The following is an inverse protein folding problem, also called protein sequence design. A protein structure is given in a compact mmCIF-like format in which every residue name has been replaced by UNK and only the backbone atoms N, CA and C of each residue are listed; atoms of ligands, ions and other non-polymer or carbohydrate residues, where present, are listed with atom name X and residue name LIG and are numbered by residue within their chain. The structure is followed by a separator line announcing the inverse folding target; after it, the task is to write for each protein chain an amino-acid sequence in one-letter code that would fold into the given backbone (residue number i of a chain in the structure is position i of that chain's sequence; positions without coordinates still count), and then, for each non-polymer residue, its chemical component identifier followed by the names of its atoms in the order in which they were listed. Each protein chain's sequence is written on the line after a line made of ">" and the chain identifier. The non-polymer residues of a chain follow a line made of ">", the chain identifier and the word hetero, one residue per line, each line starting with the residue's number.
data_IF_223181278714
#
_entry.id   IF_223181278714
#
_cell.length_a   1.000
_cell.length_b   1.000
_cell.length_c   1.000
_cell.angle_alpha   90.00
_cell.angle_beta   90.00
_cell.angle_gamma   90.00
#
_symmetry.space_group_name_H-M   'P 1'
#
loop_
_entity.id
_entity.type
_entity.pdbx_description
1 polymer ?
#
# COMPACT_ATOMS: atom_id res chain seq x y z
N UNK A 1 5.61 -23.20 -1.57
CA UNK A 1 5.84 -21.20 -1.16
C UNK A 1 6.68 -21.70 0.27
N UNK A 2 8.18 -21.32 0.34
CA UNK A 2 8.69 -20.60 1.54
C UNK A 2 8.72 -19.08 1.94
N UNK A 3 7.92 -19.21 3.10
CA UNK A 3 7.35 -17.62 3.46
C UNK A 3 8.64 -17.14 4.37
N UNK A 4 9.21 -16.10 4.51
CA UNK A 4 10.33 -15.65 5.54
C UNK A 4 9.18 -14.71 5.66
N UNK A 5 9.15 -14.20 6.94
CA UNK A 5 8.82 -12.88 7.70
C UNK A 5 9.92 -11.88 7.77
N UNK A 6 9.01 -10.75 7.39
CA UNK A 6 10.14 -9.80 7.80
C UNK A 6 9.83 -8.69 9.11
N UNK A 7 10.42 -8.47 10.35
CA UNK A 7 9.62 -8.02 11.64
C UNK A 7 10.36 -7.14 11.95
N UNK A 8 9.98 -5.74 12.02
CA UNK A 8 10.35 -4.33 11.82
C UNK A 8 9.64 -3.06 13.08
N UNK A 9 9.75 -2.33 13.45
CA UNK A 9 9.04 -1.36 13.96
C UNK A 9 8.76 -0.33 13.27
N UNK A 10 7.66 0.10 13.10
CA UNK A 10 7.09 1.19 12.26
C UNK A 10 6.49 2.36 13.41
N UNK A 11 6.70 3.83 13.13
CA UNK A 11 6.59 4.93 14.04
C UNK A 11 6.12 6.20 12.63
N UNK A 12 5.25 7.20 13.02
CA UNK A 12 5.06 8.22 12.07
C UNK A 12 5.39 9.26 12.89
N UNK A 13 5.41 10.41 12.33
CA UNK A 13 5.46 11.36 13.07
C UNK A 13 3.84 12.20 13.03
N UNK A 14 3.43 12.26 14.49
CA UNK A 14 2.20 13.38 15.14
C UNK A 14 2.38 14.15 15.66
N UNK A 15 2.14 15.75 14.68
CA UNK A 15 2.54 16.90 15.74
C UNK A 15 4.61 16.46 16.38
N UNK A 16 4.26 17.45 17.00
CA UNK A 16 6.19 16.83 17.78
C UNK A 16 6.73 15.30 18.52
N UNK A 17 5.62 14.71 17.60
CA UNK A 17 6.35 13.09 18.84
C UNK A 17 6.21 12.15 17.76
N UNK A 18 6.96 11.44 17.50
CA UNK A 18 7.14 9.66 16.87
C UNK A 18 5.91 8.77 18.00
N UNK A 19 5.11 8.29 17.13
CA UNK A 19 3.82 7.60 17.25
C UNK A 19 4.06 6.39 16.63
N UNK A 20 3.74 5.16 17.08
CA UNK A 20 3.24 3.68 16.43
C UNK A 20 2.30 3.85 15.25
N UNK A 21 2.71 3.31 14.52
CA UNK A 21 1.76 2.76 13.05
C UNK A 21 0.77 2.24 13.69
N UNK A 22 -0.31 2.53 13.68
CA UNK A 22 -1.39 1.33 14.02
C UNK A 22 -2.08 0.56 12.99
N UNK A 23 -1.90 0.51 11.46
CA UNK A 23 -2.09 -0.71 10.57
C UNK A 23 -0.89 -0.63 9.77
N UNK A 24 -0.62 -1.76 9.66
CA UNK A 24 0.77 -2.15 8.05
C UNK A 24 0.31 -1.45 6.86
N UNK A 25 -0.98 -1.74 6.31
CA UNK A 25 -1.96 -1.51 5.30
C UNK A 25 -2.02 0.34 5.30
N UNK A 26 -1.85 1.30 6.15
CA UNK A 26 -1.70 2.46 6.79
C UNK A 26 0.28 2.93 5.41
N UNK A 27 1.22 2.46 5.79
CA UNK A 27 2.40 2.48 5.53
C UNK A 27 3.00 1.86 4.25
N UNK A 28 2.33 0.63 3.75
CA UNK A 28 2.46 -0.16 3.01
C UNK A 28 1.44 -0.48 2.06
N UNK A 29 1.38 -0.85 0.65
CA UNK A 29 1.06 -1.76 -0.40
C UNK A 29 1.64 -2.70 -1.17
N UNK A 30 1.46 -3.80 -1.19
CA UNK A 30 2.69 -4.84 -2.01
C UNK A 30 1.02 -5.25 -3.15
N UNK A 31 1.42 -5.23 -4.47
CA UNK A 31 1.17 -6.09 -5.03
C UNK A 31 1.97 -7.06 -6.19
N UNK A 32 1.27 -8.02 -6.80
CA UNK A 32 2.31 -8.95 -7.55
C UNK A 32 3.50 -8.15 -8.27
N UNK A 33 4.07 -7.77 -8.78
CA UNK A 33 5.28 -6.84 -9.60
C UNK A 33 5.45 -5.50 -8.83
N UNK A 34 5.11 -5.19 -7.67
CA UNK A 34 5.51 -3.79 -7.04
C UNK A 34 5.01 -3.94 -5.36
N UNK A 35 5.88 -2.73 -5.04
CA UNK A 35 5.34 -2.27 -3.47
C UNK A 35 5.79 -1.19 -3.15
N UNK A 36 4.80 -0.20 -2.40
CA UNK A 36 4.45 0.79 -2.09
C UNK A 36 5.07 0.85 -0.66
N UNK A 37 6.11 1.81 -0.07
CA UNK A 37 6.15 1.70 1.43
C UNK A 37 7.10 3.12 1.80
N UNK A 38 6.29 3.27 2.92
CA UNK A 38 7.49 4.16 4.04
C UNK A 38 8.51 4.03 4.78
N UNK A 39 9.40 3.58 4.31
CA UNK A 39 10.96 3.50 4.73
C UNK A 39 11.20 4.58 5.97
N UNK A 40 10.43 6.16 5.81
CA UNK A 40 10.86 6.56 6.80
C UNK A 40 10.05 6.37 8.07
N UNK A 41 9.05 5.46 7.83
CA UNK A 41 8.38 5.01 9.26
C UNK A 41 8.87 3.99 10.25
N UNK A 42 10.34 3.40 9.31
CA UNK A 42 11.47 2.41 10.08
C UNK A 42 12.27 2.90 10.75
N UNK A 43 12.52 3.21 11.96
CA UNK A 43 13.73 4.00 12.61
C UNK A 43 14.62 3.10 12.97
N UNK A 44 14.72 2.15 12.68
CA UNK A 44 16.07 1.24 13.04
C UNK A 44 16.76 1.26 11.79
N UNK A 45 17.75 1.48 10.96
CA UNK A 45 18.61 1.46 10.08
C UNK A 45 18.95 0.27 8.84
N UNK A 46 19.15 -0.29 10.21
CA UNK A 46 19.12 -1.90 9.43
C UNK A 46 18.02 -2.67 9.40
N UNK A 47 16.78 -2.34 10.07
CA UNK A 47 15.29 -3.02 9.57
C UNK A 47 14.74 -1.84 8.68
N UNK A 48 15.02 -1.45 8.43
CA UNK A 48 15.04 0.19 7.00
C UNK A 48 15.53 -0.88 5.50
N UNK A 49 16.66 -0.98 5.99
CA UNK A 49 17.43 -1.48 4.73
C UNK A 49 16.89 -3.04 4.32
N UNK A 50 16.68 -4.12 5.86
CA UNK A 50 16.33 -5.33 5.76
C UNK A 50 15.10 -5.52 5.33
N UNK A 51 13.94 -4.66 5.01
CA UNK A 51 12.86 -4.01 4.79
C UNK A 51 12.60 -4.13 3.16
N UNK A 52 14.00 -2.73 2.52
CA UNK A 52 14.00 -2.45 1.29
C UNK A 52 14.78 -3.79 0.66
N UNK A 53 15.91 -4.55 1.22
CA UNK A 53 16.28 -5.47 0.78
C UNK A 53 15.90 -6.84 0.07
N UNK A 54 14.48 -7.14 1.44
CA UNK A 54 14.13 -8.35 0.84
C UNK A 54 12.35 -8.01 0.30
N UNK A 55 12.19 -6.83 -0.09
CA UNK A 55 11.17 -6.59 -1.22
C UNK A 55 11.53 -6.55 -2.66
N UNK A 56 12.76 -5.83 -2.59
CA UNK A 56 13.57 -5.86 -4.07
C UNK A 56 14.34 -7.41 -4.66
N UNK A 57 14.87 -7.88 -3.94
CA UNK A 57 15.21 -9.65 -3.62
C UNK A 57 14.27 -10.49 -4.11
N UNK A 58 12.80 -10.15 -3.41
CA UNK A 58 11.42 -10.34 -3.84
C UNK A 58 10.73 -10.08 -5.81
N UNK A 59 12.10 -9.54 -6.41
CA UNK A 59 11.53 -8.84 -7.64
C UNK A 59 10.74 -7.49 -7.87
N UNK A 60 9.83 -7.11 -6.62
CA UNK A 60 9.18 -5.75 -6.35
C UNK A 60 9.67 -5.07 -6.90
N UNK A 61 9.14 -3.81 -7.66
CA UNK A 61 9.88 -2.35 -7.88
C UNK A 61 9.22 -1.74 -6.77
N UNK A 62 10.19 -1.16 -5.92
CA UNK A 62 9.91 -0.27 -4.64
C UNK A 62 9.45 0.74 -4.89
N UNK A 63 8.23 1.37 -4.61
CA UNK A 63 7.81 2.44 -4.72
C UNK A 63 8.06 3.45 -3.37
N UNK A 64 8.92 4.58 -3.14
CA UNK A 64 9.41 5.04 -1.87
C UNK A 64 8.07 6.25 -1.69
N UNK A 65 7.03 5.73 -0.55
CA UNK A 65 6.03 6.58 0.32
C UNK A 65 7.21 7.68 1.16
N UNK A 66 6.67 9.22 1.14
CA UNK A 66 6.58 9.37 2.52
C UNK A 66 5.33 9.69 3.23
N UNK A 67 6.11 10.08 4.44
CA UNK A 67 5.10 10.32 5.97
C UNK A 67 3.99 11.29 5.51
N UNK A 68 3.86 12.17 4.84
CA UNK A 68 2.84 13.00 4.11
C UNK A 68 1.87 11.94 3.35
N UNK A 69 2.44 11.26 2.25
CA UNK A 69 1.84 10.47 1.54
C UNK A 69 1.11 9.65 2.26
N UNK A 70 1.51 8.62 3.30
CA UNK A 70 0.59 7.70 3.99
C UNK A 70 0.24 8.29 5.06
N UNK A 71 -0.01 9.47 5.15
CA UNK A 71 -0.87 10.51 6.10
C UNK A 71 -2.21 10.98 5.56
N UNK A 72 -2.11 10.83 3.70
CA UNK A 72 -3.46 10.76 3.08
C UNK A 72 -3.69 9.65 2.17
N UNK A 73 -3.05 8.02 2.75
CA UNK A 73 -3.88 7.48 2.79
C UNK A 73 -2.97 6.46 1.83
N UNK A 74 -2.04 6.69 1.30
CA UNK A 74 -1.14 6.44 0.17
C UNK A 74 -0.84 4.70 0.51
N UNK A 75 -0.42 4.28 1.65
CA UNK A 75 -0.35 3.23 1.87
C UNK A 75 -1.49 2.15 1.71
N UNK A 76 -2.67 2.92 1.59
CA UNK A 76 -4.05 1.92 1.81
C UNK A 76 -4.75 1.00 0.00
N UNK A 77 -3.53 1.34 -0.60
CA UNK A 77 -3.85 0.81 -1.81
C UNK A 77 -4.17 -0.64 -2.00
N UNK A 78 -4.98 -1.46 -3.25
CA UNK A 78 -5.03 -2.25 -3.33
C UNK A 78 -4.99 -2.50 -4.85
N UNK A 79 -3.94 -4.16 -5.33
CA UNK A 79 -4.32 -4.58 -6.50
C UNK A 79 -5.52 -5.54 -6.16
N UNK A 80 -5.98 -5.44 -7.44
CA UNK A 80 -7.47 -6.09 -7.90
C UNK A 80 -6.97 -6.25 -9.14
N UNK A 81 -7.54 -7.70 -9.72
CA UNK A 81 -8.02 -8.79 -11.10
C UNK A 81 -9.44 -8.29 -11.14
N UNK A 82 -9.76 -7.86 -12.40
CA UNK A 82 -10.95 -8.32 -12.37
C UNK A 82 -11.69 -9.68 -13.18
N UNK A 83 -12.89 -9.68 -13.65
CA UNK A 83 -13.56 -10.76 -14.09
C UNK A 83 -12.84 -10.85 -15.24
N UNK A 84 -12.02 -9.98 -15.92
CA UNK A 84 -12.01 -9.72 -17.74
C UNK A 84 -10.08 -10.03 -17.72
N UNK A 85 -9.37 -10.63 -16.52
CA UNK A 85 -8.02 -10.41 -16.95
C UNK A 85 -7.36 -9.01 -16.17
N UNK A 86 -7.88 -8.34 -16.00
CA UNK A 86 -7.25 -6.94 -15.97
C UNK A 86 -6.95 -6.45 -14.35
N UNK A 87 -5.49 -6.27 -14.41
CA UNK A 87 -5.17 -5.81 -13.07
C UNK A 87 -5.34 -3.94 -12.86
N UNK A 88 -6.15 -4.07 -11.84
CA UNK A 88 -6.35 -2.20 -11.31
C UNK A 88 -5.58 -2.21 -9.88
N UNK A 89 -5.09 -0.85 -9.75
CA UNK A 89 -4.50 -0.27 -8.30
C UNK A 89 -5.22 0.23 -8.25
N UNK A 90 -6.53 0.08 -6.89
CA UNK A 90 -7.46 1.08 -6.28
C UNK A 90 -7.39 1.67 -5.33
N UNK A 91 -6.84 2.91 -5.27
CA UNK A 91 -7.01 3.75 -3.95
C UNK A 91 -7.80 5.10 -4.10
N UNK A 92 -7.75 5.75 -2.83
CA UNK A 92 -8.43 7.45 -2.76
C UNK A 92 -8.34 8.23 -3.64
N UNK A 93 -9.03 8.95 -3.65
CA UNK A 93 -8.45 10.98 -4.81
C UNK A 93 -7.56 11.21 -4.23
N UNK A 94 -7.55 11.19 -2.82
CA UNK A 94 -6.45 12.14 -1.32
C UNK A 94 -5.13 11.41 -1.71
N UNK A 95 -5.45 10.17 -1.92
CA UNK A 95 -4.02 9.01 -2.07
C UNK A 95 -2.95 9.35 -3.35
N UNK A 96 -4.03 9.34 -4.57
CA UNK A 96 -3.61 9.80 -6.05
C UNK A 96 -3.44 10.84 -6.00
N UNK A 97 -4.12 11.78 -5.38
CA UNK A 97 -3.40 13.29 -5.44
C UNK A 97 -2.09 14.03 -4.98
N UNK A 98 -1.26 13.10 -3.49
CA UNK A 98 -0.29 13.28 -3.20
C UNK A 98 0.87 12.54 -3.69
N UNK A 99 0.34 11.26 -4.55
CA UNK A 99 1.40 11.22 -5.17
C UNK A 99 2.29 11.41 -6.51
N UNK A 100 3.53 11.73 -6.36
CA UNK A 100 4.08 12.14 -7.91
C UNK A 100 4.00 11.54 -9.10
N UNK A 101 3.89 12.61 -9.68
CA UNK A 101 3.59 11.57 -11.31
C UNK A 101 4.89 10.84 -11.47
N UNK A 102 5.69 10.39 -11.56
CA UNK A 102 7.02 9.78 -11.67
C UNK A 102 6.08 8.25 -10.73
N UNK A 103 5.83 8.31 -9.62
CA UNK A 103 5.17 7.39 -8.80
C UNK A 103 4.12 6.40 -9.42
N UNK A 104 3.44 7.26 -9.92
CA UNK A 104 2.16 7.06 -10.77
C UNK A 104 2.06 6.35 -12.35
N UNK A 105 2.83 7.13 -12.56
CA UNK A 105 3.82 6.03 -14.15
C UNK A 105 4.52 4.82 -13.53
N UNK A 106 5.19 4.72 -12.65
CA UNK A 106 5.98 3.61 -11.93
C UNK A 106 4.21 2.54 -12.05
N UNK A 107 3.97 2.97 -10.67
CA UNK A 107 2.56 2.23 -10.33
C UNK A 107 1.99 1.83 -11.83
N UNK A 108 1.72 2.65 -12.92
CA UNK A 108 0.74 2.52 -14.01
C UNK A 108 1.24 1.62 -14.87
N UNK A 109 2.61 1.04 -14.82
CA UNK A 109 3.11 -0.11 -15.70
C UNK A 109 2.84 -1.51 -15.37
N UNK A 110 1.85 -1.72 -13.86
CA UNK A 110 1.33 -2.62 -13.68
C UNK A 110 0.09 -2.76 -13.54
N UNK A 111 -0.97 -1.70 -13.20
CA UNK A 111 -1.83 -1.90 -13.38
C UNK A 111 -2.86 -0.38 -13.83
N UNK A 112 -4.52 -0.47 -14.05
CA UNK A 112 -4.84 0.44 -14.39
C UNK A 112 -5.07 1.67 -12.98
N UNK A 113 -4.47 2.45 -12.27
CA UNK A 113 -4.99 3.21 -11.50
C UNK A 113 -6.53 3.43 -11.24
N UNK A 114 -7.30 3.18 -10.52
CA UNK A 114 -9.01 3.60 -9.69
C UNK A 114 -8.67 4.35 -8.78
N UNK A 115 -9.34 5.45 -9.10
CA UNK A 115 -9.50 6.27 -7.74
C UNK A 115 -10.62 7.08 -7.57
N UNK A 116 -11.34 7.14 -6.53
CA UNK A 116 -12.81 7.56 -6.36
C UNK A 116 -12.53 8.99 -5.16
N UNK A 117 -13.16 9.95 -5.03
CA UNK A 117 -13.38 10.42 -3.97
C UNK A 117 -14.27 9.27 -2.40
N UNK A 118 -13.33 9.29 -1.18
CA UNK A 118 -13.58 8.80 -0.43
C UNK A 118 -13.89 9.42 0.99
N UNK A 119 -13.56 11.03 0.64
CA UNK A 119 -13.30 11.64 1.82
C UNK A 119 -14.78 11.37 2.91
N UNK A 120 -15.53 11.24 2.74
CA UNK A 120 -16.88 11.00 3.95
C UNK A 120 -16.22 9.95 4.59
N UNK A 121 -15.55 9.04 4.14
CA UNK A 121 -15.36 7.82 5.27
C UNK A 121 -13.77 7.50 5.62
N UNK A 122 -13.15 8.28 4.88
CA UNK A 122 -11.80 8.88 5.42
C UNK A 122 -11.44 9.81 6.84
N UNK A 123 -12.76 10.39 6.69
CA UNK A 123 -12.72 11.40 7.34
C UNK A 123 -13.82 11.23 8.83
N UNK A 124 -14.72 10.32 8.52
CA UNK A 124 -15.50 9.98 9.88
C UNK A 124 -15.10 8.67 10.33
N UNK A 125 -14.32 7.33 9.44
CA UNK A 125 -14.21 6.20 9.62
C UNK A 125 -12.70 5.97 10.19
N UNK A 126 -11.82 6.30 9.66
CA UNK A 126 -10.09 6.58 9.53
C UNK A 126 -9.95 5.25 8.63
N UNK A 127 -10.41 4.83 7.54
CA UNK A 127 -10.19 3.71 6.81
C UNK A 127 -10.46 4.48 5.17
N UNK A 128 -9.94 3.93 4.09
CA UNK A 128 -9.57 4.09 2.66
C UNK A 128 -10.12 2.82 2.12
N UNK A 129 -9.72 3.29 0.38
CA UNK A 129 -10.16 2.34 -0.19
C UNK A 129 -9.54 0.65 0.25
N UNK A 130 -8.54 0.11 0.36
CA UNK A 130 -7.95 -1.18 1.17
C UNK A 130 -9.34 -1.54 2.20
N UNK A 131 -9.62 -0.43 2.94
CA UNK A 131 -10.35 -1.06 3.92
C UNK A 131 -11.99 -1.21 3.53
N UNK A 132 -12.18 -1.05 2.45
CA UNK A 132 -13.47 -1.47 1.81
C UNK A 132 -13.56 -2.27 1.27
N UNK A 133 -12.41 -3.02 1.33
CA UNK A 133 -12.45 -4.16 0.11
C UNK A 133 -12.22 -5.57 1.01
N UNK A 134 -13.07 -6.69 0.52
CA UNK A 134 -12.13 -8.09 1.05
C UNK A 134 -11.89 -8.48 0.61
N UNK A 135 -10.80 -9.43 0.46
CA UNK A 135 -10.35 -10.89 -0.94
C UNK A 135 -11.03 -11.80 -0.72
N UNK A 136 -11.97 -12.41 -1.48
CA UNK A 136 -12.37 -13.91 -1.36
C UNK A 136 -11.37 -14.52 -2.05
N UNK A 137 -10.42 -15.02 -1.43
CA UNK A 137 -9.44 -16.57 -2.07
C UNK A 137 -9.98 -17.48 -2.69
N UNK A 138 -11.38 -17.73 -1.98
CA UNK A 138 -12.17 -19.22 -1.86
C UNK A 138 -12.30 -19.21 -4.10
N UNK A 139 -12.01 -20.13 -4.61
CA UNK A 139 -12.57 -20.24 -5.53
C UNK A 139 -14.31 -20.36 -5.73
N UNK A 140 -15.16 -20.06 -6.55
CA UNK A 140 -16.05 -20.45 -6.76
C UNK A 140 -16.48 -21.81 -7.17
N UNK A 141 -17.45 -22.09 -6.46
CA UNK A 141 -17.81 -23.73 -6.76
C UNK A 141 -18.70 -23.90 -8.03
N UNK A 142 -17.90 -24.43 -8.63
CA UNK A 142 -18.67 -24.50 -10.01
C UNK A 142 -20.10 -24.92 -9.76
N UNK A 143 -20.87 -24.63 -10.28
CA UNK A 143 -22.43 -25.27 -10.03
C UNK A 143 -22.66 -26.69 -10.45
N UNK A 144 -22.90 -27.73 -9.67
CA UNK A 144 -23.05 -28.95 -9.72
C UNK A 144 -24.34 -29.14 -11.18
#
# INVERSE_FOLDING_TARGET
>A
MDLEGVVFEAFQSVGDARKAIYHTNVMMAIGTGWAAVCLDCVDHPEDRKLLEETLSEDGLTVVLLTENQINHFAGNMLEVQTTQDETLIVMSQAAFEVLSLAQRETLGQFGTLVHNDLNTIETCGGGSARCMMAEVHLPLESPS
#
